data_IF_732708920310
#
_entry.id   IF_732708920310
#
_cell.length_a   1.000
_cell.length_b   1.000
_cell.length_c   1.000
_cell.angle_alpha   90.00
_cell.angle_beta   90.00
_cell.angle_gamma   90.00
#
_symmetry.space_group_name_H-M   'P 1'
#
loop_
_entity.id
_entity.type
_entity.pdbx_description
1 polymer ?
#
# COMPACT_ATOMS: atom_id res chain seq x y z
N UNK A 1 -15.00 3.86 -4.68
CA UNK A 1 -14.26 4.76 -3.39
C UNK A 1 -14.48 5.85 -4.24
N UNK A 2 -14.83 7.10 -4.11
CA UNK A 2 -15.12 8.10 -4.67
C UNK A 2 -13.75 9.07 -3.93
N UNK A 3 -12.64 9.41 -4.38
CA UNK A 3 -12.07 10.22 -3.48
C UNK A 3 -12.49 11.44 -3.61
N UNK A 4 -13.38 11.85 -2.54
CA UNK A 4 -14.19 13.26 -2.71
C UNK A 4 -12.68 14.84 -2.32
N UNK A 5 -12.23 15.33 -3.29
CA UNK A 5 -11.58 16.71 -3.57
C UNK A 5 -13.09 17.41 -3.83
N UNK A 6 -12.89 18.33 -2.85
CA UNK A 6 -14.04 19.80 -3.19
C UNK A 6 -13.60 20.57 -4.13
N UNK A 7 -12.38 20.71 -4.54
CA UNK A 7 -11.66 21.70 -5.60
C UNK A 7 -11.26 20.88 -6.29
N UNK A 8 -10.66 21.48 -7.68
CA UNK A 8 -9.67 21.26 -8.18
C UNK A 8 -8.20 22.19 -7.87
N UNK A 9 -7.11 21.53 -8.33
CA UNK A 9 -6.05 21.92 -8.08
C UNK A 9 -5.73 23.75 -8.33
N UNK A 10 -6.49 23.60 -9.85
CA UNK A 10 -6.42 25.23 -10.31
C UNK A 10 -7.29 26.35 -10.08
N UNK A 11 -8.35 25.47 -9.04
CA UNK A 11 -9.43 26.54 -7.96
C UNK A 11 -9.38 26.47 -7.07
N UNK A 12 -7.95 26.13 -6.21
CA UNK A 12 -7.34 26.50 -5.00
C UNK A 12 -6.87 28.04 -5.21
N UNK A 13 -7.46 28.84 -4.20
CA UNK A 13 -7.27 30.39 -4.19
C UNK A 13 -5.94 30.63 -3.13
N UNK A 14 -5.63 29.89 -2.73
CA UNK A 14 -4.51 29.59 -1.60
C UNK A 14 -3.82 28.38 -1.17
N UNK A 15 -2.92 28.31 -0.15
CA UNK A 15 -2.19 27.49 0.11
C UNK A 15 -3.09 26.44 1.45
N UNK A 16 -3.95 27.36 1.78
CA UNK A 16 -4.74 26.55 3.02
C UNK A 16 -5.13 25.30 2.15
N UNK A 17 -6.59 26.00 1.30
CA UNK A 17 -7.31 25.65 0.44
C UNK A 17 -6.29 24.29 -0.54
N UNK A 18 -5.42 24.27 -1.01
CA UNK A 18 -4.70 23.33 -1.53
C UNK A 18 -4.04 22.12 -0.27
N UNK A 19 -3.89 22.66 0.91
CA UNK A 19 -3.07 21.94 2.04
C UNK A 19 -4.61 20.40 2.32
N UNK A 20 -5.87 21.92 2.64
CA UNK A 20 -6.94 20.78 3.05
C UNK A 20 -7.41 19.72 2.05
N UNK A 21 -6.99 19.96 0.41
CA UNK A 21 -7.50 18.47 -0.50
C UNK A 21 -6.47 17.65 -0.38
N UNK A 22 -4.94 18.19 -0.14
CA UNK A 22 -3.86 16.97 0.12
C UNK A 22 -4.42 16.02 1.54
N UNK A 23 -4.40 16.86 2.10
CA UNK A 23 -5.01 16.13 3.53
C UNK A 23 -6.24 14.93 2.92
N UNK A 24 -6.76 15.36 2.56
CA UNK A 24 -8.11 15.09 2.24
C UNK A 24 -8.26 13.34 1.74
N UNK A 25 -7.03 13.80 0.27
CA UNK A 25 -6.32 12.58 -0.38
C UNK A 25 -5.47 12.04 0.35
N UNK A 26 -4.45 12.39 1.20
CA UNK A 26 -3.70 11.30 1.91
C UNK A 26 -4.47 10.08 3.36
N UNK A 27 -5.92 11.32 3.66
CA UNK A 27 -6.86 10.40 4.57
C UNK A 27 -7.56 9.27 3.87
N UNK A 28 -7.66 9.30 2.37
CA UNK A 28 -8.40 8.40 1.60
C UNK A 28 -7.44 7.14 1.52
N UNK A 29 -5.90 8.12 1.20
CA UNK A 29 -5.08 6.52 0.72
C UNK A 29 -4.86 5.64 2.25
N UNK A 30 -4.91 6.21 3.55
CA UNK A 30 -4.66 5.80 4.37
C UNK A 30 -6.05 4.61 5.08
N UNK A 31 -6.88 4.97 4.68
CA UNK A 31 -8.02 4.11 4.52
C UNK A 31 -8.28 2.90 3.62
N UNK A 32 -7.54 3.26 2.07
CA UNK A 32 -7.29 2.08 1.38
C UNK A 32 -5.95 1.41 1.43
N UNK A 33 -5.11 1.77 2.13
CA UNK A 33 -4.05 1.45 2.71
C UNK A 33 -4.73 0.37 3.85
N UNK A 34 -5.59 0.60 4.69
CA UNK A 34 -6.26 -0.57 5.73
C UNK A 34 -6.73 -1.51 5.15
N UNK A 35 -7.86 -0.99 4.35
CA UNK A 35 -8.53 -2.26 3.56
C UNK A 35 -7.39 -2.97 3.17
N UNK A 36 -6.44 -2.69 2.32
CA UNK A 36 -5.67 -3.35 2.03
C UNK A 36 -4.71 -4.11 2.77
N UNK A 37 -4.11 -4.49 3.61
CA UNK A 37 -4.04 -4.86 5.09
C UNK A 37 -4.88 -5.65 5.25
N UNK A 38 -6.03 -5.87 5.60
CA UNK A 38 -7.16 -6.70 5.60
C UNK A 38 -7.31 -7.67 5.02
N UNK A 39 -6.66 -7.39 3.98
CA UNK A 39 -6.58 -8.55 2.67
C UNK A 39 -5.36 -9.36 3.23
N UNK A 40 -4.25 -9.13 3.10
CA UNK A 40 -3.19 -8.76 4.03
C UNK A 40 -3.40 -10.46 5.05
N UNK A 41 -3.83 -9.98 5.94
CA UNK A 41 -4.28 -10.98 6.70
C UNK A 41 -4.74 -11.16 6.54
N UNK A 42 -6.09 -11.79 5.59
CA UNK A 42 -6.87 -13.01 5.39
C UNK A 42 -6.38 -13.70 4.31
N UNK A 43 -4.93 -12.99 3.81
CA UNK A 43 -4.23 -14.14 2.91
C UNK A 43 -2.96 -15.31 3.90
N UNK A 44 -2.78 -14.20 4.70
CA UNK A 44 -1.88 -15.11 5.52
C UNK A 44 -2.50 -16.16 6.67
N UNK A 45 -3.94 -16.58 6.78
CA UNK A 45 -4.19 -17.30 6.97
C UNK A 45 -4.24 -18.65 6.16
N UNK A 46 -3.92 -18.53 4.92
CA UNK A 46 -4.23 -19.18 3.76
C UNK A 46 -2.63 -19.98 3.76
N UNK A 47 -1.63 -19.16 4.21
CA UNK A 47 -0.42 -19.26 3.99
C UNK A 47 0.21 -20.32 4.85
N UNK A 48 0.61 -21.95 4.18
CA UNK A 48 1.12 -23.00 5.47
C UNK A 48 2.49 -22.94 5.02
N UNK A 49 3.39 -22.55 4.79
CA UNK A 49 4.85 -22.15 4.63
C UNK A 49 5.46 -20.53 4.57
N UNK A 50 7.11 -20.30 5.34
CA UNK A 50 7.49 -19.08 4.84
C UNK A 50 7.49 -18.62 3.68
N UNK A 51 8.02 -19.44 2.66
CA UNK A 51 8.03 -19.05 1.36
C UNK A 51 6.93 -18.75 0.63
N UNK A 52 5.90 -19.11 1.00
CA UNK A 52 4.57 -18.94 0.79
C UNK A 52 4.18 -17.35 1.44
N UNK A 53 4.72 -17.03 2.17
CA UNK A 53 4.67 -15.94 3.01
C UNK A 53 5.51 -14.80 2.08
N UNK A 54 6.56 -14.78 2.00
CA UNK A 54 7.71 -14.10 1.03
C UNK A 54 7.47 -13.77 -0.60
N UNK A 55 6.50 -15.08 -1.27
CA UNK A 55 6.01 -14.90 -2.41
C UNK A 55 7.26 -13.86 -3.06
N UNK A 56 8.19 -14.16 -3.84
CA UNK A 56 9.03 -13.46 -4.62
C UNK A 56 8.62 -12.91 -5.65
N UNK A 57 8.03 -13.84 -6.74
CA UNK A 57 8.06 -13.70 -7.90
C UNK A 57 7.00 -12.91 -7.91
N UNK A 58 5.61 -13.24 -7.05
CA UNK A 58 4.38 -11.89 -7.02
C UNK A 58 4.91 -10.87 -6.91
N UNK A 59 5.71 -10.68 -5.41
CA UNK A 59 6.62 -9.35 -5.08
C UNK A 59 6.80 -8.70 -6.00
N UNK A 60 7.90 -9.19 -7.39
CA UNK A 60 8.17 -8.68 -8.16
C UNK A 60 7.55 -8.26 -9.53
N UNK A 61 6.44 -9.21 -9.97
CA UNK A 61 5.99 -8.75 -10.82
C UNK A 61 4.71 -7.51 -10.28
N UNK A 62 4.32 -7.66 -8.68
CA UNK A 62 3.11 -6.51 -8.70
C UNK A 62 4.00 -4.90 -8.10
N UNK A 63 5.34 -5.29 -8.49
CA UNK A 63 6.72 -4.00 -8.31
C UNK A 63 6.70 -3.25 -9.50
N UNK A 64 6.39 -4.09 -10.15
CA UNK A 64 6.61 -4.09 -11.77
C UNK A 64 5.46 -3.15 -12.43
N UNK A 65 3.98 -3.66 -11.91
CA UNK A 65 2.97 -2.73 -12.40
C UNK A 65 2.71 -1.52 -11.76
N UNK A 66 2.71 -1.92 -10.50
CA UNK A 66 2.80 -0.20 -9.70
C UNK A 66 4.41 1.01 -10.37
N UNK A 67 4.76 0.32 -11.24
CA UNK A 67 5.75 1.47 -11.92
C UNK A 67 5.03 1.66 -13.35
N UNK A 68 4.55 0.63 -13.69
CA UNK A 68 3.53 1.01 -14.89
C UNK A 68 2.53 2.71 -15.10
N UNK A 69 1.84 1.48 -13.80
CA UNK A 69 0.93 2.68 -13.15
C UNK A 69 1.06 4.20 -12.89
N UNK A 70 2.61 4.48 -12.38
CA UNK A 70 3.05 5.52 -12.18
C UNK A 70 3.15 6.22 -13.16
N UNK A 71 4.02 5.60 -13.92
CA UNK A 71 4.10 6.57 -15.22
C UNK A 71 2.72 7.21 -15.82
N UNK A 72 1.74 6.07 -15.74
CA UNK A 72 0.56 6.54 -16.33
C UNK A 72 -0.14 7.83 -15.57
N UNK A 73 -0.05 7.89 -14.33
CA UNK A 73 0.09 9.07 -13.64
C UNK A 73 1.28 10.08 -13.82
N UNK A 74 2.05 10.17 -14.32
CA UNK A 74 2.60 11.24 -14.28
C UNK A 74 3.92 11.07 -13.35
N UNK A 75 3.88 10.44 -12.28
CA UNK A 75 4.38 10.24 -10.79
C UNK A 75 6.33 9.46 -11.98
N UNK A 76 7.19 9.84 -10.77
CA UNK A 76 8.25 9.14 -11.00
C UNK A 76 8.10 7.44 -10.57
N UNK A 77 8.72 6.37 -11.23
CA UNK A 77 7.95 4.87 -10.93
C UNK A 77 8.88 4.58 -9.85
N UNK A 78 10.34 4.42 -9.82
CA UNK A 78 11.61 4.68 -8.30
C UNK A 78 10.69 5.10 -7.53
N UNK A 79 9.87 5.95 -7.18
CA UNK A 79 9.50 6.81 -5.91
C UNK A 79 8.45 5.66 -5.62
N UNK A 80 7.43 5.41 -6.63
CA UNK A 80 6.22 4.49 -6.24
C UNK A 80 6.71 3.55 -6.20
N UNK A 81 8.08 2.71 -7.04
CA UNK A 81 8.31 1.59 -6.22
C UNK A 81 8.30 1.44 -5.21
N UNK A 82 9.44 2.18 -4.74
CA UNK A 82 10.43 2.24 -3.13
C UNK A 82 9.15 2.83 -2.23
N UNK A 83 7.85 3.71 -2.18
CA UNK A 83 6.82 3.59 -1.06
C UNK A 83 6.30 1.76 -1.32
N UNK A 84 6.19 1.56 -2.28
CA UNK A 84 5.25 -0.01 -2.26
C UNK A 84 6.17 -1.04 -1.42
N UNK A 85 6.93 -1.22 -2.36
CA UNK A 85 8.20 -2.33 -1.65
C UNK A 85 8.17 -1.95 -0.04
N UNK A 86 8.35 -0.76 0.68
CA UNK A 86 8.37 -0.66 1.96
C UNK A 86 7.10 -0.87 2.59
N UNK A 87 5.47 -0.43 2.27
CA UNK A 87 4.80 -1.28 2.73
C UNK A 87 4.77 -2.41 2.62
N UNK A 88 5.39 -3.32 1.30
CA UNK A 88 4.81 -4.54 1.48
C UNK A 88 5.74 -5.60 2.43
N UNK A 89 7.29 -4.85 2.56
CA UNK A 89 8.37 -5.33 3.55
C UNK A 89 7.79 -5.34 4.63
N UNK A 90 7.54 -4.19 5.23
CA UNK A 90 6.46 -4.10 6.49
C UNK A 90 5.15 -4.95 6.99
N UNK A 91 4.68 -5.27 6.10
CA UNK A 91 3.32 -6.47 6.30
C UNK A 91 3.78 -7.67 5.87
N UNK A 92 4.93 -8.16 5.49
CA UNK A 92 5.78 -9.51 5.13
C UNK A 92 6.27 -9.92 6.66
N UNK A 93 6.98 -8.86 7.21
CA UNK A 93 7.67 -8.90 8.39
C UNK A 93 6.87 -8.96 9.23
N UNK A 94 5.36 -7.89 9.73
CA UNK A 94 4.40 -7.99 10.60
C UNK A 94 3.81 -9.72 10.44
N UNK A 95 3.77 -10.31 9.25
CA UNK A 95 3.02 -11.80 9.26
C UNK A 95 4.03 -12.84 9.81
N UNK A 96 5.09 -12.68 9.68
CA UNK A 96 6.25 -13.16 9.99
C UNK A 96 6.09 -13.83 11.65
N UNK A 97 5.74 -12.53 11.97
CA UNK A 97 6.02 -12.52 13.58
C UNK A 97 4.93 -13.22 14.04
N UNK A 98 3.35 -12.67 13.53
CA UNK A 98 2.39 -13.74 13.89
C UNK A 98 2.47 -15.33 13.82
N UNK A 99 3.12 -15.44 12.41
CA UNK A 99 3.39 -16.97 12.14
C UNK A 99 4.15 -18.00 12.86
N UNK A 100 4.99 -17.50 13.74
CA UNK A 100 6.62 -17.39 14.52
C UNK A 100 5.79 -17.76 16.03
N UNK A 101 4.49 -17.14 16.66
CA UNK A 101 4.15 -16.84 17.89
C UNK A 101 2.98 -17.79 17.86
N UNK A 102 2.42 -18.51 16.51
CA UNK A 102 1.47 -19.18 16.56
C UNK A 102 2.28 -20.68 16.37
N UNK A 103 3.60 -20.76 15.71
CA UNK A 103 4.01 -22.24 16.24
C UNK A 103 4.62 -22.65 17.70
N UNK A 104 4.77 -21.46 18.12
CA UNK A 104 5.30 -21.80 20.02
C UNK A 104 4.42 -22.42 20.86
N UNK A 105 3.27 -21.98 20.43
CA UNK A 105 1.83 -22.46 21.03
C UNK A 105 1.29 -24.07 20.53
N UNK A 106 2.33 -25.05 19.91
CA UNK A 106 2.28 -26.25 20.00
C UNK A 106 3.33 -27.02 20.48
#
# INVERSE_FOLDING_TARGET
MEVINHLQPEACAGMEEIRREIDALDQAVIQLLGKRFQYVLAASKLKTSATSVRAPERFKAMLLARREWAEAEGLNPDAIEKMYSDLVNHFIAEEMKHWAAQQDDT
#
